data_IF_938576409636
#
_entry.id   IF_938576409636
#
_cell.length_a   1.000
_cell.length_b   1.000
_cell.length_c   1.000
_cell.angle_alpha   90.00
_cell.angle_beta   90.00
_cell.angle_gamma   90.00
#
_symmetry.space_group_name_H-M   'P 1'
#
loop_
_entity.id
_entity.type
_entity.pdbx_description
1 polymer ?
#
# COMPACT_ATOMS: atom_id res chain seq x y z
N UNK A 1 19.71 13.12 11.00
CA UNK A 1 20.45 12.47 12.40
C UNK A 1 20.00 11.34 12.11
N UNK A 2 20.43 10.15 13.16
CA UNK A 2 19.71 8.99 12.91
C UNK A 2 18.49 8.83 12.84
N UNK A 3 17.94 8.21 11.90
CA UNK A 3 16.36 7.70 11.86
C UNK A 3 16.31 6.98 13.21
N UNK A 4 15.20 7.65 13.56
CA UNK A 4 14.52 6.27 14.77
C UNK A 4 12.87 6.02 14.92
N UNK A 5 12.90 4.88 14.75
CA UNK A 5 11.41 4.71 15.04
C UNK A 5 10.34 5.23 16.08
N UNK A 6 9.64 5.48 15.61
CA UNK A 6 8.62 5.85 17.36
C UNK A 6 8.23 4.23 17.67
N UNK A 7 8.65 4.45 19.10
CA UNK A 7 8.30 3.05 19.88
C UNK A 7 6.86 3.16 20.07
N UNK A 8 6.62 1.85 20.22
CA UNK A 8 4.81 2.05 20.83
C UNK A 8 4.63 1.86 21.99
N UNK A 9 3.93 2.66 22.71
CA UNK A 9 3.53 2.56 23.62
C UNK A 9 2.37 1.56 24.25
N UNK A 10 2.43 0.24 24.55
CA UNK A 10 0.75 -0.46 24.56
C UNK A 10 0.20 0.05 25.77
N UNK A 11 -1.09 -0.58 25.89
CA UNK A 11 -1.73 -0.54 26.60
C UNK A 11 -1.33 -0.62 27.90
N UNK A 12 -1.54 0.11 29.47
CA UNK A 12 -1.63 -0.50 30.74
C UNK A 12 -2.57 -1.80 30.90
N UNK A 13 -2.64 -3.15 30.71
CA UNK A 13 -3.41 -3.76 30.66
C UNK A 13 -3.92 -4.30 32.62
N UNK A 14 -2.92 -3.53 33.56
CA UNK A 14 -3.18 -3.58 34.59
C UNK A 14 -3.82 -2.34 35.27
N UNK A 15 -4.61 -1.74 34.56
CA UNK A 15 -5.45 -0.49 34.91
C UNK A 15 -6.75 -1.76 34.84
N UNK A 16 -7.90 -0.98 36.68
CA UNK A 16 -8.88 -1.63 36.68
C UNK A 16 -9.62 -1.99 35.51
N UNK A 17 -9.87 -1.14 34.77
CA UNK A 17 -10.54 -1.11 33.30
C UNK A 17 -10.12 -2.51 32.46
N UNK A 18 -9.31 -3.06 32.13
CA UNK A 18 -9.15 -3.85 31.31
C UNK A 18 -8.73 -5.29 32.41
N UNK A 19 -8.70 -5.11 33.83
CA UNK A 19 -9.00 -6.10 34.49
C UNK A 19 -9.96 -6.92 34.91
N UNK A 20 -11.13 -5.45 34.82
CA UNK A 20 -12.47 -6.04 35.21
C UNK A 20 -13.13 -6.11 34.08
N UNK A 21 -13.00 -6.04 32.29
CA UNK A 21 -13.56 -6.01 31.63
C UNK A 21 -13.81 -7.62 31.51
N UNK A 22 -14.66 -7.90 30.59
CA UNK A 22 -15.18 -9.25 30.41
C UNK A 22 -14.56 -9.49 29.31
N UNK A 23 -14.78 -11.18 29.26
CA UNK A 23 -14.21 -11.91 27.93
C UNK A 23 -14.72 -11.35 26.55
N UNK A 24 -13.99 -11.43 25.80
CA UNK A 24 -14.47 -10.58 24.20
C UNK A 24 -15.27 -11.71 23.50
N UNK A 25 -16.79 -11.08 23.39
CA UNK A 25 -17.43 -12.80 22.78
C UNK A 25 -17.40 -13.33 21.54
N UNK A 26 -17.52 -14.37 21.36
CA UNK A 26 -17.61 -15.05 19.67
C UNK A 26 -18.73 -15.32 19.30
N UNK A 27 -19.61 -15.66 18.88
CA UNK A 27 -20.48 -15.92 17.96
C UNK A 27 -19.66 -17.22 16.59
N UNK A 28 -20.75 -18.02 16.34
CA UNK A 28 -20.09 -18.60 14.80
C UNK A 28 -20.83 -18.20 13.94
N UNK A 29 -20.14 -18.59 12.34
CA UNK A 29 -20.25 -17.54 11.06
C UNK A 29 -21.70 -18.49 10.78
N UNK A 30 -23.11 -17.68 11.01
CA UNK A 30 -23.85 -18.29 10.50
C UNK A 30 -23.94 -19.10 9.36
N UNK A 31 -22.90 -18.88 8.20
CA UNK A 31 -22.99 -19.07 6.66
C UNK A 31 -21.54 -19.09 5.91
N UNK A 32 -20.65 -19.35 5.18
CA UNK A 32 -20.04 -19.25 4.53
C UNK A 32 -20.41 -17.42 4.10
N UNK A 33 -19.22 -16.83 4.11
CA UNK A 33 -19.23 -15.11 3.59
C UNK A 33 -20.49 -14.16 4.58
N UNK A 34 -21.04 -14.95 5.39
CA UNK A 34 -21.73 -14.13 6.43
C UNK A 34 -21.44 -13.98 7.63
N UNK A 35 -20.89 -13.00 8.47
CA UNK A 35 -20.97 -12.74 10.11
C UNK A 35 -22.12 -12.71 10.93
N UNK A 36 -21.66 -13.04 12.38
CA UNK A 36 -22.96 -13.26 12.91
C UNK A 36 -23.58 -11.61 13.36
N UNK A 37 -24.98 -11.63 13.97
CA UNK A 37 -25.60 -10.49 14.29
C UNK A 37 -24.62 -9.91 15.20
N UNK A 38 -24.36 -8.23 15.37
CA UNK A 38 -23.39 -7.57 16.08
C UNK A 38 -21.83 -8.32 16.03
N UNK A 39 -21.57 -8.33 15.10
CA UNK A 39 -20.03 -8.76 14.81
C UNK A 39 -19.14 -7.14 15.01
N UNK A 40 -18.07 -7.32 15.07
CA UNK A 40 -17.20 -6.36 15.57
C UNK A 40 -16.70 -5.79 13.74
N UNK A 41 -16.44 -4.65 13.13
CA UNK A 41 -15.79 -4.53 12.30
C UNK A 41 -14.43 -4.11 12.70
N UNK A 42 -13.14 -4.59 11.99
CA UNK A 42 -11.70 -4.24 12.28
C UNK A 42 -11.75 -2.86 11.50
N UNK A 43 -10.80 -2.30 12.32
CA UNK A 43 -10.00 -0.76 11.82
C UNK A 43 -8.66 -0.71 11.06
N UNK A 44 -8.02 0.18 11.03
CA UNK A 44 -6.54 -0.34 10.65
C UNK A 44 -5.30 0.14 11.99
N UNK A 45 -6.43 0.15 12.87
CA UNK A 45 -5.77 0.60 14.35
C UNK A 45 -5.11 -0.47 15.02
N UNK A 46 -4.41 -0.71 15.98
CA UNK A 46 -4.09 -1.75 17.01
C UNK A 46 -5.51 -2.40 17.53
N UNK A 47 -5.75 -3.15 17.49
CA UNK A 47 -7.41 -3.78 18.01
C UNK A 47 -7.11 -4.78 19.04
N UNK A 48 -7.62 -4.82 20.47
CA UNK A 48 -7.19 -6.16 21.49
C UNK A 48 -8.56 -6.83 21.57
N UNK A 49 -8.10 -8.06 21.78
CA UNK A 49 -9.31 -8.80 22.11
C UNK A 49 -9.21 -9.36 23.73
N UNK A 50 -10.13 -9.35 25.03
CA UNK A 50 -9.59 -10.22 25.91
C UNK A 50 -9.98 -11.29 26.12
N UNK A 51 -8.77 -12.42 25.60
CA UNK A 51 -9.63 -14.60 25.68
C UNK A 51 -8.48 -14.85 26.18
N UNK A 52 -9.30 -15.76 26.75
CA UNK A 52 -8.60 -16.55 28.29
C UNK A 52 -8.10 -15.84 29.71
N UNK A 53 -8.27 -14.31 29.42
CA UNK A 53 -7.53 -13.55 30.51
C UNK A 53 -6.59 -13.02 30.34
N UNK A 54 -6.43 -12.93 28.81
CA UNK A 54 -5.50 -12.23 28.25
C UNK A 54 -5.90 -11.40 26.96
N UNK A 55 -4.97 -9.55 27.19
CA UNK A 55 -5.79 -9.15 26.04
C UNK A 55 -4.86 -9.57 24.42
N UNK A 56 -4.97 -10.19 23.89
CA UNK A 56 -4.63 -10.75 22.39
C UNK A 56 -4.66 -9.35 21.38
N UNK A 57 -3.22 -8.85 20.64
CA UNK A 57 -3.29 -8.24 19.77
C UNK A 57 -3.53 -8.77 18.55
N UNK A 58 -4.37 -7.71 17.51
CA UNK A 58 -4.64 -8.39 16.15
C UNK A 58 -3.65 -8.20 14.69
N UNK A 59 -2.44 -9.13 15.68
CA UNK A 59 -0.91 -9.26 14.54
C UNK A 59 -1.07 -8.56 13.08
N UNK A 60 -1.95 -9.06 12.70
CA UNK A 60 -2.52 -8.46 11.49
C UNK A 60 -4.15 -7.65 11.05
N UNK A 61 -3.73 -6.42 10.58
CA UNK A 61 -5.04 -5.82 10.92
C UNK A 61 -5.54 -5.73 9.09
N UNK A 62 -6.39 -5.25 8.86
CA UNK A 62 -7.27 -4.58 7.76
C UNK A 62 -8.49 -3.71 7.86
N UNK A 63 -8.80 -3.17 7.59
CA UNK A 63 -10.13 -2.30 7.99
C UNK A 63 -11.36 -3.19 6.69
N UNK A 64 -12.23 -2.90 7.25
CA UNK A 64 -13.75 -3.44 6.84
C UNK A 64 -13.59 -4.94 7.05
N UNK A 65 -13.52 -5.95 7.82
CA UNK A 65 -13.30 -7.19 7.97
C UNK A 65 -13.37 -7.32 9.50
N UNK A 66 -14.30 -8.74 9.82
CA UNK A 66 -14.60 -9.27 10.73
C UNK A 66 -13.33 -10.05 11.94
N UNK A 67 -13.34 -9.81 13.13
CA UNK A 67 -12.08 -10.83 13.99
C UNK A 67 -12.47 -11.76 14.28
N UNK A 68 -11.86 -13.08 13.99
CA UNK A 68 -12.12 -13.94 13.61
C UNK A 68 -10.97 -15.25 14.69
N UNK A 69 -11.24 -15.53 16.09
CA UNK A 69 -10.43 -16.49 16.57
C UNK A 69 -9.90 -17.81 16.16
N UNK A 70 -8.62 -17.67 15.37
CA UNK A 70 -8.21 -18.71 14.67
C UNK A 70 -6.74 -19.19 15.68
N UNK A 71 -6.68 -20.56 15.56
CA UNK A 71 -5.40 -20.63 15.91
C UNK A 71 -4.93 -20.05 17.77
N UNK A 72 -6.13 -19.84 18.81
CA UNK A 72 -5.44 -18.75 19.45
C UNK A 72 -5.24 -17.49 19.07
N UNK A 73 -5.45 -16.99 18.07
CA UNK A 73 -5.11 -15.34 17.33
C UNK A 73 -5.72 -14.72 17.12
N UNK A 74 -5.79 -13.38 17.02
CA UNK A 74 -6.71 -12.96 16.30
C UNK A 74 -6.78 -12.62 14.84
N UNK A 75 -7.19 -13.26 13.85
CA UNK A 75 -7.67 -13.15 12.73
C UNK A 75 -8.46 -12.16 11.67
N UNK A 76 -7.82 -10.79 11.08
CA UNK A 76 -8.92 -9.82 10.27
C UNK A 76 -9.43 -10.58 8.99
N UNK A 77 -10.77 -11.25 8.84
CA UNK A 77 -10.99 -12.21 7.62
C UNK A 77 -11.98 -10.86 6.80
N UNK A 78 -12.09 -11.19 5.72
CA UNK A 78 -12.75 -10.09 4.97
C UNK A 78 -13.83 -11.41 4.75
N UNK A 79 -15.32 -10.47 4.54
CA UNK A 79 -16.57 -11.57 4.77
C UNK A 79 -16.24 -12.59 3.69
N UNK A 80 -15.98 -12.32 2.99
CA UNK A 80 -15.80 -13.37 1.52
C UNK A 80 -15.17 -14.54 1.45
N UNK A 81 -14.11 -14.33 2.80
CA UNK A 81 -13.13 -14.93 3.08
C UNK A 81 -13.80 -16.32 4.59
N UNK A 82 -14.83 -15.54 5.06
CA UNK A 82 -15.57 -15.89 6.05
C UNK A 82 -16.27 -17.54 6.15
N UNK A 83 -15.80 -18.41 6.70
CA UNK A 83 -16.42 -19.84 6.71
C UNK A 83 -17.03 -20.04 7.97
N UNK A 84 -18.55 -20.52 7.21
CA UNK A 84 -19.54 -21.58 8.17
C UNK A 84 -18.49 -21.73 9.59
N UNK A 85 -19.17 -21.11 10.78
CA UNK A 85 -19.02 -22.23 12.10
C UNK A 85 -17.67 -21.08 12.43
N UNK A 86 -16.75 -20.44 11.77
CA UNK A 86 -15.96 -20.02 12.44
C UNK A 86 -16.02 -18.63 13.70
N UNK A 87 -15.72 -18.68 14.88
CA UNK A 87 -15.49 -17.68 15.93
C UNK A 87 -15.45 -16.68 15.59
N UNK A 88 -16.40 -15.67 15.23
CA UNK A 88 -16.44 -14.19 14.95
C UNK A 88 -16.44 -13.48 16.31
N UNK A 89 -15.52 -12.64 16.76
CA UNK A 89 -15.91 -11.57 17.66
C UNK A 89 -17.34 -10.69 17.42
N UNK A 90 -18.32 -10.53 18.55
CA UNK A 90 -19.32 -9.48 18.36
C UNK A 90 -18.88 -8.66 19.56
N UNK A 91 -19.80 -7.24 19.58
CA UNK A 91 -19.26 -5.87 19.87
C UNK A 91 -19.18 -4.83 19.09
N UNK A 92 -19.79 -4.32 19.45
CA UNK A 92 -19.62 -2.57 19.22
C UNK A 92 -19.29 -1.66 19.66
N UNK A 93 -18.72 -2.18 21.21
CA UNK A 93 -17.82 -0.66 21.88
C UNK A 93 -16.40 -0.99 21.63
N UNK A 94 -15.73 -0.06 21.90
CA UNK A 94 -13.98 -0.14 21.36
C UNK A 94 -13.28 -0.19 22.35
N UNK A 95 -13.65 0.12 23.67
CA UNK A 95 -13.69 0.81 25.01
C UNK A 95 -12.54 -0.11 25.94
N UNK A 96 -12.97 -1.48 25.73
CA UNK A 96 -12.46 -2.45 26.48
C UNK A 96 -13.75 -3.21 27.00
N UNK A 97 -15.00 -2.27 27.20
CA UNK A 97 -16.04 -2.73 27.96
C UNK A 97 -16.66 -3.88 27.66
N UNK A 98 -16.85 -4.34 26.02
CA UNK A 98 -17.35 -5.76 25.78
C UNK A 98 -15.93 -6.55 25.28
N UNK A 99 -14.88 -6.52 26.25
CA UNK A 99 -13.58 -7.10 25.99
C UNK A 99 -12.64 -6.70 24.59
N UNK A 100 -13.07 -5.92 24.05
CA UNK A 100 -12.55 -4.86 22.51
C UNK A 100 -12.81 -4.11 22.78
N UNK A 101 -10.98 -3.56 22.51
CA UNK A 101 -10.19 -2.39 22.64
C UNK A 101 -9.59 -1.58 21.47
N UNK A 102 -9.88 -0.85 20.68
CA UNK A 102 -8.87 -0.25 19.40
C UNK A 102 -8.34 0.88 20.41
N UNK A 103 -6.95 0.81 19.67
CA UNK A 103 -6.22 2.12 20.33
C UNK A 103 -4.98 2.75 18.96
N UNK A 104 -5.59 3.48 18.86
CA UNK A 104 -5.17 4.37 17.97
C UNK A 104 -4.23 5.25 18.15
N UNK A 105 -3.17 5.58 19.52
CA UNK A 105 -2.62 6.47 19.88
C UNK A 105 -1.42 5.42 20.46
N UNK A 106 -0.98 4.21 20.08
CA UNK A 106 0.10 3.81 20.31
C UNK A 106 1.45 4.60 19.99
N UNK A 107 1.67 5.33 18.99
CA UNK A 107 2.69 5.66 18.62
C UNK A 107 2.37 7.50 18.81
N UNK A 108 1.68 8.43 19.81
CA UNK A 108 1.59 9.55 19.75
C UNK A 108 2.61 9.96 20.33
N UNK A 109 3.30 11.22 19.94
CA UNK A 109 4.25 11.44 21.07
C UNK A 109 3.01 12.75 21.88
N UNK A 110 3.52 13.36 22.68
CA UNK A 110 2.59 14.29 23.37
C UNK A 110 2.68 15.34 22.61
N UNK A 111 1.02 15.56 22.21
CA UNK A 111 0.42 16.87 21.74
C UNK A 111 0.63 18.10 22.52
N UNK A 112 1.30 18.96 21.96
CA UNK A 112 1.60 20.64 22.49
C UNK A 112 -0.06 20.90 22.59
N UNK A 113 0.09 22.13 23.21
CA UNK A 113 -0.99 22.81 22.81
C UNK A 113 -1.49 23.31 21.77
N UNK A 114 -3.01 23.15 21.33
CA UNK A 114 -3.03 23.28 19.56
C UNK A 114 -3.67 24.76 20.32
N UNK A 115 -3.47 25.61 19.14
CA UNK A 115 -3.71 27.01 19.17
C UNK A 115 -5.41 27.27 18.64
N UNK A 116 -5.89 28.20 19.11
CA UNK A 116 -7.35 28.03 18.54
C UNK A 116 -7.93 28.76 17.63
N UNK A 117 -6.78 29.48 16.86
CA UNK A 117 -7.20 29.75 15.70
C UNK A 117 -5.34 29.70 14.68
N UNK A 118 -5.78 29.15 13.77
CA UNK A 118 -4.65 28.56 12.94
C UNK A 118 -4.94 28.57 11.51
N UNK A 119 -3.77 28.76 10.64
CA UNK A 119 -3.65 29.12 9.08
C UNK A 119 -3.07 27.83 8.78
N UNK A 120 -3.66 27.03 7.33
CA UNK A 120 -3.03 25.93 7.22
C UNK A 120 -3.13 24.43 8.01
N UNK A 121 -3.99 24.30 8.50
CA UNK A 121 -4.27 22.83 9.25
C UNK A 121 -4.38 21.86 8.16
N UNK A 122 -4.40 21.83 6.75
CA UNK A 122 -4.34 20.82 5.85
C UNK A 122 -3.04 20.86 5.11
N UNK A 123 -3.27 20.03 4.51
CA UNK A 123 -2.24 19.75 3.19
C UNK A 123 -2.73 20.18 1.54
N UNK A 124 -2.12 20.99 1.46
CA UNK A 124 -2.55 21.30 -0.47
C UNK A 124 -1.32 21.71 -1.12
N UNK A 125 -1.55 22.37 -2.31
CA UNK A 125 -0.60 22.93 -3.16
C UNK A 125 0.61 24.06 -2.95
N UNK A 126 -0.07 24.25 -1.85
CA UNK A 126 0.52 25.56 -1.13
C UNK A 126 1.61 25.01 0.31
N UNK A 127 1.37 23.96 0.28
CA UNK A 127 2.12 23.19 1.80
C UNK A 127 3.66 23.25 1.12
N UNK A 128 4.52 23.66 2.02
CA UNK A 128 6.04 23.48 1.88
C UNK A 128 6.35 21.41 2.00
N UNK A 129 7.06 20.99 1.32
CA UNK A 129 7.28 19.51 1.34
C UNK A 129 8.86 19.39 1.48
N UNK A 130 9.96 20.15 1.74
CA UNK A 130 11.23 19.92 2.15
C UNK A 130 11.16 18.99 3.10
N UNK A 131 10.72 19.03 4.39
CA UNK A 131 11.00 18.48 5.50
C UNK A 131 10.19 16.75 5.24
N UNK A 132 9.50 16.64 4.60
CA UNK A 132 8.68 15.74 4.22
C UNK A 132 9.63 14.66 3.04
N UNK A 133 10.59 15.41 2.20
CA UNK A 133 11.15 14.59 1.60
C UNK A 133 12.43 14.27 2.39
N UNK A 134 13.19 15.02 3.25
CA UNK A 134 13.90 14.72 4.28
C UNK A 134 14.00 13.52 4.72
N UNK A 135 12.58 13.70 5.77
CA UNK A 135 12.51 12.43 5.81
C UNK A 135 11.80 11.43 5.23
N UNK A 136 11.62 11.29 4.48
CA UNK A 136 11.28 10.23 3.07
C UNK A 136 12.84 9.67 3.19
N UNK A 137 13.77 10.57 2.74
CA UNK A 137 14.95 9.75 2.47
C UNK A 137 15.95 8.75 3.60
N UNK A 138 15.54 9.46 4.76
CA UNK A 138 15.93 8.96 5.98
C UNK A 138 15.09 7.69 6.08
N UNK A 139 13.87 8.08 6.08
CA UNK A 139 13.17 6.62 6.41
C UNK A 139 13.51 5.92 5.38
N UNK A 140 13.44 6.10 4.00
CA UNK A 140 13.79 4.51 2.70
C UNK A 140 15.33 4.28 3.34
N UNK A 141 16.04 4.67 3.70
CA UNK A 141 17.79 4.47 3.49
C UNK A 141 17.16 3.35 4.95
N UNK A 142 16.93 3.35 5.94
CA UNK A 142 16.54 3.00 7.33
C UNK A 142 15.55 1.47 6.76
N UNK A 143 14.27 1.49 5.94
CA UNK A 143 13.65 0.19 5.86
C UNK A 143 14.43 -0.10 4.27
N UNK A 144 15.01 0.32 4.05
CA UNK A 144 16.17 -0.54 2.71
C UNK A 144 16.96 -1.84 4.00
N UNK A 145 17.45 -1.39 4.67
CA UNK A 145 18.15 -2.48 5.52
C UNK A 145 17.05 -3.28 6.67
N UNK A 146 15.98 -2.66 6.98
CA UNK A 146 15.14 -3.28 8.79
C UNK A 146 13.59 -3.14 8.20
N UNK A 147 13.28 -3.01 6.55
CA UNK A 147 12.14 -3.23 6.24
C UNK A 147 11.84 -4.03 4.86
N UNK A 148 10.61 -3.32 4.63
CA UNK A 148 9.65 -3.59 3.07
C UNK A 148 9.14 -2.22 2.38
N UNK A 149 9.45 -1.93 1.60
CA UNK A 149 9.13 -0.46 0.76
C UNK A 149 8.44 -1.32 -0.25
N UNK A 150 7.13 -1.27 -0.56
CA UNK A 150 6.02 -1.29 -1.26
C UNK A 150 5.73 -0.06 -2.01
N UNK A 151 5.47 -0.32 -3.26
CA UNK A 151 5.60 0.71 -4.24
C UNK A 151 3.66 0.72 -4.61
N UNK A 152 2.80 1.89 -5.14
CA UNK A 152 1.91 1.65 -6.12
C UNK A 152 1.91 2.63 -7.03
N UNK A 153 2.10 2.52 -8.01
CA UNK A 153 2.02 3.07 -9.13
C UNK A 153 1.17 2.97 -10.03
N UNK A 154 0.47 4.47 -10.95
CA UNK A 154 0.10 4.50 -12.40
C UNK A 154 0.37 4.86 -13.25
N UNK A 155 0.61 4.57 -14.75
CA UNK A 155 1.25 4.73 -15.30
C UNK A 155 2.22 6.48 -16.03
N UNK A 156 1.32 7.48 -15.27
CA UNK A 156 2.21 8.69 -15.16
C UNK A 156 3.67 8.46 -15.33
N UNK A 157 4.00 8.09 -14.91
CA UNK A 157 5.81 7.23 -14.06
C UNK A 157 6.86 6.73 -15.82
N UNK A 158 5.52 5.85 -16.40
CA UNK A 158 6.22 5.41 -17.60
C UNK A 158 6.50 6.07 -19.05
N UNK A 159 5.63 7.66 -18.70
CA UNK A 159 5.06 8.54 -19.95
C UNK A 159 6.33 9.55 -20.03
N UNK A 160 7.13 10.00 -18.70
CA UNK A 160 8.85 10.55 -18.85
C UNK A 160 9.67 9.85 -19.01
N UNK A 161 10.71 9.68 -19.40
CA UNK A 161 12.03 9.30 -19.54
C UNK A 161 12.88 9.46 -17.95
N UNK A 162 12.97 10.93 -17.48
CA UNK A 162 14.08 10.59 -16.45
C UNK A 162 12.86 9.96 -15.61
N UNK A 163 11.80 10.19 -14.53
CA UNK A 163 11.09 9.70 -13.96
C UNK A 163 10.78 7.97 -13.74
N UNK A 164 11.35 7.55 -15.05
CA UNK A 164 11.29 6.08 -15.42
C UNK A 164 12.70 5.72 -15.02
N UNK A 165 13.93 6.48 -15.36
CA UNK A 165 15.10 6.22 -15.35
C UNK A 165 15.23 6.22 -13.66
N UNK A 166 14.56 7.29 -13.38
CA UNK A 166 14.72 7.16 -11.68
C UNK A 166 14.55 6.18 -10.70
N UNK A 167 12.78 5.60 -10.96
CA UNK A 167 12.40 4.54 -10.68
C UNK A 167 13.07 3.22 -10.72
N UNK A 168 13.79 3.12 -12.03
CA UNK A 168 14.72 1.97 -12.10
C UNK A 168 15.66 2.09 -11.76
N UNK A 169 16.35 3.27 -11.11
CA UNK A 169 17.68 3.26 -10.46
C UNK A 169 17.34 3.40 -8.93
N UNK A 170 15.95 3.47 -8.44
CA UNK A 170 15.83 2.99 -6.85
C UNK A 170 15.60 1.72 -6.78
N UNK A 171 15.07 0.96 -7.81
CA UNK A 171 14.96 -0.53 -8.07
C UNK A 171 16.58 -0.67 -7.81
N UNK A 172 17.43 -0.91 -9.04
CA UNK A 172 18.59 -1.42 -8.68
C UNK A 172 19.57 -0.71 -7.67
N UNK A 173 18.85 0.16 -6.57
CA UNK A 173 19.55 0.74 -5.45
C UNK A 173 18.95 -0.04 -4.19
N UNK A 174 17.97 -0.50 -4.52
CA UNK A 174 17.25 -1.88 -2.93
C UNK A 174 16.46 -0.86 -2.51
N UNK A 175 15.83 0.38 -3.27
CA UNK A 175 14.69 1.20 -2.65
C UNK A 175 13.45 0.55 -2.85
N UNK A 176 12.82 -0.54 -3.66
CA UNK A 176 11.88 -1.08 -3.89
C UNK A 176 11.80 -2.52 -3.77
N UNK A 177 10.98 -2.69 -2.83
CA UNK A 177 10.93 -4.32 -2.23
C UNK A 177 10.00 -5.07 -3.42
N UNK A 178 8.72 -4.47 -3.87
CA UNK A 178 7.49 -4.76 -4.25
C UNK A 178 6.92 -3.90 -4.92
N UNK A 179 6.41 -3.92 -6.03
CA UNK A 179 5.43 -2.96 -6.86
C UNK A 179 4.13 -3.20 -7.23
N UNK A 180 2.85 -2.59 -6.98
CA UNK A 180 1.29 -2.79 -7.46
C UNK A 180 1.42 -1.92 -8.37
N UNK A 181 0.68 -2.61 -9.05
CA UNK A 181 0.03 -1.32 -10.49
C UNK A 181 -1.11 -2.08 -11.08
N UNK A 182 -1.56 -1.74 -11.90
CA UNK A 182 -2.17 -2.54 -13.35
C UNK A 182 -1.31 -2.50 -14.74
N UNK A 183 -2.30 -2.86 -15.95
CA UNK A 183 -1.89 -3.10 -17.05
C UNK A 183 -1.37 -2.08 -17.73
N UNK A 184 -1.48 -0.69 -17.88
CA UNK A 184 -1.41 0.14 -17.74
C UNK A 184 0.41 0.77 -17.65
N UNK A 185 0.51 0.74 -16.52
CA UNK A 185 1.79 1.45 -16.29
C UNK A 185 3.01 0.03 -16.72
N UNK A 186 2.53 -1.13 -16.95
CA UNK A 186 4.06 -2.11 -17.37
C UNK A 186 3.36 -2.30 -18.86
N UNK A 187 2.45 -2.07 -19.73
CA UNK A 187 2.74 -1.77 -20.84
C UNK A 187 3.41 -0.69 -21.28
N UNK A 188 3.07 0.65 -20.90
CA UNK A 188 3.82 1.97 -21.25
C UNK A 188 5.25 1.99 -21.08
N UNK A 189 5.94 1.48 -20.25
CA UNK A 189 6.96 0.78 -19.51
C UNK A 189 7.60 -0.04 -20.44
N UNK A 190 6.73 -0.86 -20.81
CA UNK A 190 7.52 -1.91 -21.94
C UNK A 190 7.80 -1.35 -23.25
N UNK A 191 6.83 -0.91 -23.68
CA UNK A 191 6.54 0.44 -24.75
C UNK A 191 7.96 1.28 -24.85
N UNK A 192 7.65 1.92 -23.73
CA UNK A 192 9.10 2.72 -23.76
C UNK A 192 10.73 1.83 -24.23
N UNK A 193 10.63 1.09 -23.49
CA UNK A 193 12.09 0.29 -23.66
C UNK A 193 12.30 -0.67 -25.13
N UNK A 194 10.92 -1.11 -25.54
CA UNK A 194 11.21 -1.93 -26.42
C UNK A 194 10.85 -0.62 -28.12
N UNK A 195 10.36 0.67 -28.11
CA UNK A 195 10.05 0.97 -29.34
C UNK A 195 9.91 2.90 -28.98
N UNK A 196 10.60 3.21 -27.83
CA UNK A 196 11.15 4.61 -27.54
C UNK A 196 9.62 5.19 -27.12
N UNK A 197 8.49 4.61 -27.29
CA UNK A 197 7.36 5.56 -26.93
C UNK A 197 6.37 4.68 -25.64
N UNK A 198 5.47 5.53 -25.25
CA UNK A 198 4.38 5.76 -24.59
C UNK A 198 2.82 6.08 -25.00
N UNK A 199 2.10 5.42 -24.98
CA UNK A 199 0.89 5.87 -26.24
C UNK A 199 0.97 6.12 -27.72
N UNK A 200 2.51 6.08 -28.28
CA UNK A 200 2.98 6.43 -29.76
C UNK A 200 3.52 8.11 -29.60
N UNK A 201 3.51 8.34 -28.35
CA UNK A 201 4.60 9.49 -28.07
C UNK A 201 5.93 9.12 -27.61
N UNK A 202 6.76 9.78 -28.19
CA UNK A 202 8.66 9.91 -27.69
C UNK A 202 8.63 10.32 -26.42
N UNK A 203 8.88 9.20 -25.41
CA UNK A 203 8.85 9.32 -24.30
C UNK A 203 9.38 10.69 -23.31
N UNK A 204 10.70 11.51 -24.08
CA UNK A 204 11.60 12.09 -24.32
C UNK A 204 11.29 13.71 -25.03
N UNK A 205 10.91 13.49 -25.89
CA UNK A 205 10.14 14.59 -27.00
C UNK A 205 8.72 14.77 -26.89
N UNK A 206 7.72 14.00 -26.28
CA UNK A 206 7.07 14.17 -26.52
C UNK A 206 5.97 14.31 -28.08
N UNK A 207 6.72 13.74 -29.11
CA UNK A 207 6.14 14.20 -30.27
C UNK A 207 5.54 12.84 -30.46
N UNK A 208 4.57 12.58 -31.32
CA UNK A 208 3.89 11.85 -31.72
C UNK A 208 4.63 10.75 -33.14
N UNK A 209 4.43 9.52 -32.82
CA UNK A 209 5.64 8.76 -33.81
C UNK A 209 4.00 9.03 -35.08
N UNK A 210 3.92 8.80 -36.31
CA UNK A 210 3.55 7.94 -37.20
C UNK A 210 3.12 6.51 -36.56
N UNK A 211 1.89 6.35 -37.00
CA UNK A 211 1.01 5.16 -36.75
C UNK A 211 1.56 4.75 -34.89
N UNK A 212 1.71 5.72 -34.02
CA UNK A 212 2.51 5.76 -32.97
C UNK A 212 0.93 4.62 -32.02
N UNK A 213 -0.06 5.24 -32.20
CA UNK A 213 -1.60 4.29 -32.04
C UNK A 213 -0.96 2.79 -31.89
N UNK A 214 -0.13 2.31 -32.45
CA UNK A 214 0.08 0.87 -32.83
C UNK A 214 0.62 0.13 -31.35
N UNK A 215 1.83 1.20 -31.22
CA UNK A 215 3.03 1.04 -30.60
C UNK A 215 2.25 -0.07 -29.29
N UNK A 216 1.45 0.38 -28.50
CA UNK A 216 1.22 -0.37 -27.15
C UNK A 216 0.85 -1.57 -27.49
N UNK A 217 -0.17 -1.64 -28.50
CA UNK A 217 -0.70 -2.94 -28.99
C UNK A 217 0.07 -3.57 -29.62
N UNK A 218 1.14 -3.10 -29.98
CA UNK A 218 2.03 -3.87 -30.85
C UNK A 218 3.11 -4.79 -29.75
N UNK A 219 4.00 -3.87 -28.60
CA UNK A 219 4.44 -4.71 -27.77
C UNK A 219 3.23 -5.37 -26.64
N UNK A 220 2.58 -5.49 -26.68
CA UNK A 220 1.43 -6.57 -26.15
C UNK A 220 1.42 -7.30 -26.42
N UNK A 221 1.21 -7.32 -27.80
CA UNK A 221 1.13 -8.56 -28.83
C UNK A 221 2.57 -9.24 -29.05
N UNK A 222 3.64 -8.53 -29.01
CA UNK A 222 4.90 -9.44 -28.39
C UNK A 222 5.78 -9.73 -27.67
N UNK A 223 4.71 -9.35 -26.89
CA UNK A 223 5.15 -10.12 -25.13
C UNK A 223 4.28 -11.33 -24.96
N UNK A 224 2.97 -11.42 -25.56
CA UNK A 224 2.41 -12.18 -25.49
C UNK A 224 2.72 -13.46 -26.17
N UNK A 225 3.09 -13.28 -27.57
CA UNK A 225 4.56 -13.87 -28.12
C UNK A 225 5.53 -14.61 -28.02
N UNK A 226 6.11 -13.70 -26.90
CA UNK A 226 7.13 -14.42 -26.06
C UNK A 226 6.32 -15.73 -25.04
N UNK A 227 5.32 -15.62 -24.53
CA UNK A 227 4.10 -15.79 -23.48
C UNK A 227 4.87 -14.95 -21.59
N UNK A 228 5.40 -14.30 -22.02
CA UNK A 228 5.50 -13.70 -20.59
C UNK A 228 6.59 -11.94 -20.35
N UNK A 229 6.47 -11.25 -19.85
CA UNK A 229 7.04 -10.36 -19.67
C UNK A 229 8.75 -10.60 -19.30
N UNK A 230 8.62 -11.68 -18.84
CA UNK A 230 10.25 -12.08 -18.46
C UNK A 230 10.69 -13.08 -19.46
N UNK A 231 10.11 -13.87 -20.33
CA UNK A 231 10.42 -14.11 -21.59
C UNK A 231 10.61 -12.81 -22.76
N UNK A 232 10.10 -11.72 -22.60
CA UNK A 232 10.75 -10.72 -23.25
C UNK A 232 11.64 -9.93 -22.90
N UNK A 233 11.44 -9.81 -21.87
CA UNK A 233 13.20 -9.12 -21.21
C UNK A 233 13.85 -10.22 -21.66
N UNK A 234 14.29 -10.73 -21.51
CA UNK A 234 15.26 -12.42 -21.70
C UNK A 234 15.57 -12.58 -22.70
N UNK A 235 14.87 -12.50 -23.56
CA UNK A 235 15.10 -12.29 -25.44
C UNK A 235 15.67 -10.67 -25.75
N UNK A 236 16.26 -9.81 -24.91
CA UNK A 236 16.48 -8.51 -25.26
C UNK A 236 16.03 -7.61 -25.76
N UNK A 237 14.10 -7.85 -26.08
CA UNK A 237 13.34 -6.96 -26.71
C UNK A 237 13.42 -5.87 -25.30
N UNK A 238 13.09 -5.92 -24.03
CA UNK A 238 13.27 -4.56 -23.46
C UNK A 238 14.96 -4.51 -23.15
N UNK A 239 15.42 -3.32 -22.67
CA UNK A 239 16.75 -3.22 -22.05
C UNK A 239 16.43 -2.44 -20.81
N UNK A 240 15.58 -1.80 -20.54
CA UNK A 240 15.35 -0.91 -19.29
C UNK A 240 14.17 -0.52 -18.74
N UNK A 241 13.83 0.14 -17.57
CA UNK A 241 12.42 0.32 -17.47
C UNK A 241 12.06 -0.38 -15.50
N UNK A 242 11.09 0.65 -15.52
CA UNK A 242 10.35 -0.07 -14.51
C UNK A 242 10.66 -1.66 -14.08
N UNK A 243 9.34 -2.01 -15.22
CA UNK A 243 9.19 -3.60 -15.16
C UNK A 243 10.62 -4.42 -15.68
N UNK A 244 11.33 -3.48 -16.48
CA UNK A 244 12.93 -4.64 -16.87
C UNK A 244 13.65 -4.88 -15.27
N UNK A 245 13.63 -3.78 -14.80
CA UNK A 245 14.77 -3.73 -13.30
C UNK A 245 13.73 -4.80 -12.60
N UNK A 246 12.46 -4.56 -12.64
CA UNK A 246 11.69 -5.44 -11.44
C UNK A 246 12.14 -7.16 -11.62
N UNK A 247 12.12 -7.09 -13.24
CA UNK A 247 12.34 -8.75 -14.03
C UNK A 247 13.78 -8.92 -13.49
N UNK A 248 14.72 -7.77 -13.58
CA UNK A 248 16.01 -8.53 -13.68
C UNK A 248 16.72 -8.48 -12.32
N UNK A 249 16.00 -7.59 -11.35
CA UNK A 249 16.37 -7.80 -9.69
C UNK A 249 15.54 -8.45 -8.87
N UNK A 250 14.73 -9.58 -9.05
CA UNK A 250 13.39 -10.27 -8.97
C UNK A 250 12.71 -9.88 -7.83
N UNK A 251 12.01 -8.31 -8.39
CA UNK A 251 11.24 -7.50 -7.20
C UNK A 251 9.50 -8.29 -7.48
N UNK A 252 9.03 -8.80 -6.91
CA UNK A 252 7.77 -9.26 -6.83
C UNK A 252 7.12 -7.80 -7.24
N UNK A 253 5.80 -8.31 -8.48
CA UNK A 253 4.75 -7.51 -8.25
C UNK A 253 3.83 -7.92 -9.32
N UNK A 254 2.94 -7.05 -9.02
CA UNK A 254 1.24 -7.18 -9.10
C UNK A 254 0.54 -6.26 -9.69
N UNK A 255 0.03 -7.15 -10.87
CA UNK A 255 -0.73 -6.20 -11.99
C UNK A 255 -2.02 -6.88 -12.01
N UNK A 256 -2.85 -5.46 -11.48
CA UNK A 256 -4.27 -5.64 -11.36
C UNK A 256 -5.24 -5.57 -12.53
N UNK A 257 -6.06 -6.00 -13.32
CA UNK A 257 -6.85 -5.82 -14.07
C UNK A 257 -7.81 -4.76 -14.26
N UNK A 258 -8.43 -4.01 -15.33
CA UNK A 258 -9.02 -3.22 -14.91
C UNK A 258 -10.22 -3.34 -16.40
N UNK A 259 -11.24 -3.09 -16.38
CA UNK A 259 -12.19 -2.51 -17.71
C UNK A 259 -11.94 -1.99 -18.33
N UNK A 260 -10.66 -1.08 -18.86
CA UNK A 260 -10.19 -0.17 -19.60
C UNK A 260 -8.88 -0.98 -20.31
N UNK A 261 -8.50 -2.50 -20.00
CA UNK A 261 -7.09 -2.87 -20.38
C UNK A 261 -7.20 -3.65 -21.71
N UNK A 262 -6.01 -2.99 -22.46
CA UNK A 262 -5.82 -3.82 -24.02
C UNK A 262 -4.91 -5.24 -23.63
N UNK A 263 -4.86 -5.82 -24.73
CA UNK A 263 -4.07 -6.80 -24.58
C UNK A 263 -5.07 -8.19 -23.74
N UNK A 264 -4.71 -8.12 -22.27
CA UNK A 264 -3.47 -7.99 -21.55
C UNK A 264 -2.06 -8.23 -21.33
N UNK A 265 -1.30 -8.02 -20.70
CA UNK A 265 -0.26 -8.84 -19.88
C UNK A 265 -0.24 -9.81 -19.82
N UNK A 266 0.49 -11.21 -19.75
CA UNK A 266 0.31 -12.49 -19.71
C UNK A 266 -0.32 -12.46 -18.20
N UNK A 267 0.41 -11.84 -17.40
CA UNK A 267 0.88 -11.58 -15.96
C UNK A 267 -0.60 -11.16 -15.06
N UNK A 268 -1.16 -10.35 -15.89
CA UNK A 268 -2.04 -9.09 -15.27
C UNK A 268 -3.54 -10.28 -14.50
N UNK A 269 -3.33 -10.34 -13.74
CA UNK A 269 -5.09 -10.90 -12.84
C UNK A 269 -6.59 -9.77 -12.98
N UNK A 270 -6.82 -10.83 -14.19
CA UNK A 270 -8.04 -10.35 -14.71
C UNK A 270 -9.21 -10.38 -13.63
N UNK A 271 -9.05 -11.43 -12.69
CA UNK A 271 -10.16 -11.20 -11.64
C UNK A 271 -9.38 -10.43 -10.64
N UNK A 272 -10.49 -9.94 -10.27
CA UNK A 272 -10.05 -8.71 -9.03
C UNK A 272 -10.11 -9.04 -7.43
N UNK A 273 -10.97 -10.30 -7.29
CA UNK A 273 -10.29 -10.90 -6.14
C UNK A 273 -8.92 -11.71 -5.74
N UNK A 274 -8.61 -12.11 -6.51
CA UNK A 274 -7.42 -13.09 -6.98
C UNK A 274 -6.21 -11.88 -7.19
N UNK A 275 -6.81 -10.80 -7.76
CA UNK A 275 -5.75 -9.37 -8.22
C UNK A 275 -5.66 -8.58 -6.67
N UNK A 276 -6.48 -8.67 -6.08
CA UNK A 276 -6.26 -8.18 -4.76
C UNK A 276 -5.74 -9.09 -3.39
N UNK A 277 -6.08 -10.14 -3.44
CA UNK A 277 -5.41 -11.51 -2.19
C UNK A 277 -3.85 -11.27 -3.26
N UNK A 278 -3.52 -11.35 -3.95
CA UNK A 278 -2.21 -10.86 -4.37
C UNK A 278 -1.60 -10.06 -4.08
N UNK A 279 -2.24 -8.23 -4.20
CA UNK A 279 -1.97 -7.30 -3.50
C UNK A 279 -1.56 -7.37 -2.06
N UNK A 280 -2.44 -8.10 -1.42
CA UNK A 280 -2.68 -8.28 0.08
C UNK A 280 -1.21 -9.42 0.58
N UNK A 281 -0.70 -10.10 -0.45
CA UNK A 281 0.25 -11.11 0.13
C UNK A 281 1.71 -9.47 -0.01
N UNK A 282 1.78 -8.93 -0.65
CA UNK A 282 2.75 -7.54 -0.70
C UNK A 282 2.70 -6.92 0.41
N UNK A 283 1.35 -6.60 0.44
CA UNK A 283 1.23 -5.35 1.50
C UNK A 283 1.07 -5.85 2.73
N UNK A 284 1.05 -6.97 3.31
CA UNK A 284 1.20 -8.29 4.75
C UNK A 284 2.82 -7.87 5.17
N UNK A 285 3.66 -7.85 3.98
CA UNK A 285 5.13 -7.62 4.66
C UNK A 285 5.44 -5.68 4.78
N UNK A 286 4.45 -5.29 4.12
CA UNK A 286 4.97 -3.96 3.66
C UNK A 286 5.04 -2.91 5.23
N UNK A 287 6.17 -2.26 5.71
CA UNK A 287 6.09 -1.26 6.67
C UNK A 287 5.98 0.56 6.24
N UNK A 288 6.57 0.27 4.72
CA UNK A 288 6.36 1.61 4.03
C UNK A 288 5.90 1.05 2.80
N UNK A 289 4.88 2.71 2.62
CA UNK A 289 3.85 2.05 1.47
C UNK A 289 4.02 3.55 0.78
N UNK A 290 4.46 3.80 -0.52
CA UNK A 290 3.81 4.68 -0.81
C UNK A 290 3.28 4.57 -2.65
N UNK A 291 2.29 5.71 -2.47
CA UNK A 291 1.60 5.46 -3.56
C UNK A 291 1.21 6.90 -4.33
N UNK A 292 1.49 6.66 -6.21
CA UNK A 292 1.79 7.49 -7.04
C UNK A 292 0.72 7.54 -8.22
N UNK A 293 -0.28 8.67 -8.70
CA UNK A 293 -0.61 8.83 -9.63
C UNK A 293 -1.23 7.64 -10.25
N UNK A 294 -2.41 6.72 -9.04
CA UNK A 294 -3.14 5.64 -8.91
C UNK A 294 -4.49 6.29 -7.99
N UNK A 295 -5.61 6.82 -8.25
CA UNK A 295 -6.49 6.82 -7.14
C UNK A 295 -7.21 5.46 -6.63
N UNK A 296 -6.98 4.74 -7.74
CA UNK A 296 -7.92 3.34 -7.61
C UNK A 296 -7.48 2.29 -6.76
N UNK A 297 -5.59 1.99 -7.31
CA UNK A 297 -4.76 1.32 -6.70
C UNK A 297 -4.65 2.02 -4.97
N UNK A 298 -4.46 3.10 -4.70
CA UNK A 298 -4.45 3.67 -3.64
C UNK A 298 -5.42 3.13 -2.90
N UNK A 299 -6.05 3.59 -3.23
CA UNK A 299 -7.55 3.47 -1.99
C UNK A 299 -7.45 1.82 -2.07
N UNK A 300 -7.57 1.35 -3.23
CA UNK A 300 -7.33 -0.40 -2.77
C UNK A 300 -6.30 -0.97 -1.51
N UNK A 301 -5.03 -0.13 -1.50
CA UNK A 301 -3.92 -0.23 -1.06
C UNK A 301 -3.94 -0.15 0.71
N UNK A 302 -4.67 1.18 0.49
CA UNK A 302 -5.18 1.52 1.73
C UNK A 302 -5.70 0.78 2.75
N UNK A 303 -7.06 0.44 2.05
CA UNK A 303 -8.06 -0.55 2.92
C UNK A 303 -7.44 -1.87 3.22
N UNK A 304 -6.03 -1.96 2.79
CA UNK A 304 -5.68 -2.95 2.76
C UNK A 304 -4.30 -3.24 3.93
N UNK A 305 -3.59 -1.60 4.55
CA UNK A 305 -2.76 -1.45 5.06
C UNK A 305 -2.95 -1.36 6.66
N UNK A 306 -3.10 -1.63 7.88
CA UNK A 306 -3.08 -1.03 9.11
C UNK A 306 -1.77 -0.29 9.37
N UNK A 307 -1.98 0.44 10.39
CA UNK A 307 -1.29 1.69 10.55
C UNK A 307 -0.22 1.05 11.08
N UNK A 308 0.21 0.03 11.48
CA UNK A 308 1.02 -0.74 12.65
C UNK A 308 1.36 -1.79 11.76
N UNK A 309 2.56 -2.80 12.40
CA UNK A 309 2.84 -4.32 12.07
C UNK A 309 3.64 -4.51 12.86
N UNK A 310 3.63 -5.74 13.30
CA UNK A 310 4.28 -6.54 13.91
C UNK A 310 5.96 -7.08 13.45
N UNK A 311 7.06 -6.90 13.59
CA UNK A 311 8.02 -6.93 12.68
C UNK A 311 9.22 -7.84 14.28
N UNK A 312 9.56 -8.90 14.07
CA UNK A 312 10.07 -9.59 14.81
C UNK A 312 9.55 -9.08 16.74
N UNK A 313 8.18 -9.34 16.77
CA UNK A 313 7.84 -9.11 18.16
C UNK A 313 7.55 -8.15 18.62
N UNK A 314 8.28 -7.12 17.65
CA UNK A 314 7.92 -5.71 17.78
C UNK A 314 6.68 -4.53 16.85
N UNK A 315 5.55 -4.13 17.52
CA UNK A 315 5.10 -3.09 17.21
C UNK A 315 5.51 -1.84 17.12
N UNK A 316 5.42 -1.58 15.71
CA UNK A 316 6.19 -0.49 14.96
C UNK A 316 5.01 -0.35 13.67
N UNK A 317 5.50 1.35 13.64
CA UNK A 317 4.56 1.97 12.69
C UNK A 317 4.31 1.53 11.32
N UNK A 318 3.40 1.67 10.46
CA UNK A 318 3.40 1.55 9.29
C UNK A 318 3.31 2.91 8.48
N UNK A 319 4.70 2.87 7.47
CA UNK A 319 4.29 4.40 6.96
C UNK A 319 3.19 4.25 5.78
N UNK A 320 2.89 5.41 5.36
CA UNK A 320 1.99 5.18 4.10
C UNK A 320 1.88 7.27 3.19
N UNK A 321 2.53 6.46 2.35
CA UNK A 321 2.23 7.84 1.54
C UNK A 321 1.46 7.85 0.31
N UNK A 322 0.84 9.41 0.06
CA UNK A 322 0.16 9.08 -1.23
C UNK A 322 0.23 10.97 -2.02
N UNK A 323 0.99 10.52 -3.53
CA UNK A 323 1.20 11.58 -3.82
C UNK A 323 0.61 11.65 -5.08
N UNK A 324 0.14 12.78 -5.42
CA UNK A 324 -0.41 13.04 -6.76
C UNK A 324 -0.86 14.34 -6.65
N UNK A 325 -1.14 14.48 -8.33
CA UNK A 325 -1.29 16.11 -8.62
C UNK A 325 -2.62 16.32 -8.35
N UNK A 326 -3.65 15.44 -7.99
CA UNK A 326 -4.54 16.15 -7.82
C UNK A 326 -5.43 15.81 -6.58
N UNK A 327 -5.44 17.13 -5.64
CA UNK A 327 -5.79 17.30 -4.07
C UNK A 327 -6.89 16.15 -4.08
N UNK A 328 -7.89 15.95 -4.93
CA UNK A 328 -8.94 14.90 -5.03
C UNK A 328 -8.68 13.90 -4.76
N UNK A 329 -7.23 13.33 -5.63
CA UNK A 329 -6.97 11.91 -5.37
C UNK A 329 -6.45 11.43 -3.97
N UNK A 330 -5.25 12.47 -3.63
CA UNK A 330 -4.81 12.25 -2.35
C UNK A 330 -5.92 12.34 -1.14
N UNK A 331 -6.41 12.81 -1.10
CA UNK A 331 -8.07 13.53 -0.11
C UNK A 331 -8.87 12.68 0.14
N UNK A 332 -9.04 11.43 -1.21
CA UNK A 332 -9.90 10.65 -1.11
C UNK A 332 -9.51 9.21 -0.01
N UNK A 333 -8.21 9.06 0.30
CA UNK A 333 -7.30 8.07 1.14
C UNK A 333 -8.04 8.60 2.44
N UNK A 334 -7.49 10.06 2.80
CA UNK A 334 -7.83 10.43 3.94
C UNK A 334 -9.65 10.20 4.68
N UNK A 335 -10.51 10.42 3.53
CA UNK A 335 -11.72 10.05 3.77
C UNK A 335 -12.08 9.04 4.21
N UNK A 336 -11.19 7.77 4.02
CA UNK A 336 -11.79 6.17 3.93
C UNK A 336 -11.22 5.61 5.80
N UNK A 337 -10.79 6.72 6.75
CA UNK A 337 -10.54 6.00 7.98
C UNK A 337 -8.90 5.92 7.91
N UNK A 338 -8.21 6.61 7.09
CA UNK A 338 -6.37 6.19 6.72
C UNK A 338 -5.68 7.56 7.39
N UNK A 339 -6.21 8.03 8.58
CA UNK A 339 -5.75 9.05 9.48
C UNK A 339 -4.03 9.17 9.37
N UNK A 340 -3.69 7.60 9.15
CA UNK A 340 -2.13 7.94 9.22
C UNK A 340 -1.30 8.14 7.94
N UNK A 341 -2.24 8.11 6.61
CA UNK A 341 -1.45 8.56 5.51
C UNK A 341 -1.38 9.89 5.57
N UNK A 342 0.08 10.18 5.11
CA UNK A 342 0.74 11.84 4.53
C UNK A 342 0.74 11.38 3.12
N UNK A 343 -0.13 13.09 3.04
CA UNK A 343 -0.03 13.12 1.85
C UNK A 343 0.80 14.75 0.95
N UNK A 344 0.83 14.50 -0.31
CA UNK A 344 2.23 15.38 -1.07
C UNK A 344 1.08 15.90 -1.87
N UNK A 345 1.17 16.94 -2.35
CA UNK A 345 0.14 17.44 -3.59
C UNK A 345 1.34 17.76 -4.42
N UNK A 346 1.73 17.11 -5.61
CA UNK A 346 2.87 17.46 -6.24
C UNK A 346 2.94 16.34 -8.15
N UNK A 347 3.74 16.80 -9.05
CA UNK A 347 3.72 16.13 -9.90
C UNK A 347 4.80 14.28 -9.07
N UNK A 348 4.27 13.69 -9.47
CA UNK A 348 4.70 11.99 -9.66
C UNK A 348 6.13 11.94 -9.87
N UNK A 349 6.31 12.81 -11.53
CA UNK A 349 7.54 12.78 -12.12
C UNK A 349 9.17 13.69 -11.67
N UNK A 350 8.32 14.19 -10.94
CA UNK A 350 9.45 15.49 -9.79
C UNK A 350 9.59 14.60 -8.67
N UNK A 351 8.57 14.26 -8.12
CA UNK A 351 8.59 13.26 -6.65
C UNK A 351 9.40 12.38 -7.05
N UNK A 352 9.78 11.56 -7.91
CA UNK A 352 10.30 9.91 -8.25
C UNK A 352 11.76 10.36 -8.41
N UNK A 353 11.99 11.67 -9.10
CA UNK A 353 13.93 12.14 -9.14
C UNK A 353 14.08 12.24 -8.43
N UNK A 354 13.23 13.17 -7.71
CA UNK A 354 13.98 13.57 -6.28
C UNK A 354 13.96 12.79 -5.12
N UNK A 355 12.99 11.70 -4.92
CA UNK A 355 13.50 10.63 -3.98
C UNK A 355 14.34 10.04 -4.48
N UNK A 356 14.34 9.47 -5.91
CA UNK A 356 16.16 9.05 -6.02
C UNK A 356 17.31 9.50 -5.92
N UNK A 357 16.97 11.07 -6.27
CA UNK A 357 18.11 12.29 -5.77
C UNK A 357 18.78 12.10 -4.33
N UNK A 358 17.69 11.92 -3.69
CA UNK A 358 18.05 11.83 -2.16
C UNK A 358 18.44 10.86 -1.28
N UNK A 359 18.23 9.63 -2.07
CA UNK A 359 18.56 8.17 -1.71
C UNK A 359 20.09 7.73 -2.07
N UNK A 360 20.13 7.82 -3.49
CA UNK A 360 21.18 7.00 -4.34
C UNK A 360 22.02 8.63 -4.26
#
# INVERSE_FOLDING_TARGET
>A
MSFTLPQYHAPDFQETRFQSAPEARFEPAPKDGVAPEGYHATTIYPEYFKVGGRWLLAEESRMDCVAALRDGKIAAVEFRNLKAGEPVAVGRTEDASEGIYVYPFGFAEEKGEAETFAFRQGRSRETAYSMDYDSIYELLRHEKEHGRILWVMGPACAFDHDARAAFAALVRGGYVHGLLAGNALATHDLEASYLGTALGQDIYTQKSMPNGHYNHIDTLNAIRLCGSTAAFVEAGKAKDGIIYECVRNHIPYVLVGSVRDDGPLPEVYGNVYEGQDAMRTLVREATTVICMASTLHTVATGNMTPSYRVVDGVVRPVYFYSVDVSEFAVNKLRDRGSLSVRTIVTNVQDFVVNVCKGVL
#
